data_IF_693724151405
#
_entry.id   IF_693724151405
#
_cell.length_a   1.000
_cell.length_b   1.000
_cell.length_c   1.000
_cell.angle_alpha   90.00
_cell.angle_beta   90.00
_cell.angle_gamma   90.00
#
_symmetry.space_group_name_H-M   'P 1'
#
loop_
_entity.id
_entity.type
_entity.pdbx_description
1 polymer ?
#
# COMPACT_ATOMS: atom_id res chain seq x y z
N UNK A 1 -51.89 12.43 -23.04
CA UNK A 1 -51.65 14.20 -23.41
C UNK A 1 -51.37 14.78 -22.30
N UNK A 2 -50.94 15.88 -22.25
CA UNK A 2 -49.93 16.71 -21.28
C UNK A 2 -50.97 17.59 -20.51
N UNK A 3 -50.97 16.97 -19.02
CA UNK A 3 -52.07 17.93 -18.53
C UNK A 3 -51.40 19.61 -18.46
N UNK A 4 -52.55 20.33 -19.24
CA UNK A 4 -52.40 21.69 -18.87
C UNK A 4 -51.70 22.46 -17.51
N UNK A 5 -50.55 22.78 -17.73
CA UNK A 5 -49.54 23.54 -16.97
C UNK A 5 -48.47 22.13 -16.58
N UNK A 6 -48.53 21.10 -17.11
CA UNK A 6 -47.38 19.98 -16.40
C UNK A 6 -46.51 20.00 -17.64
N UNK A 7 -45.41 20.26 -17.21
CA UNK A 7 -43.95 19.78 -18.37
C UNK A 7 -43.47 18.62 -17.78
N UNK A 8 -43.61 17.26 -18.75
CA UNK A 8 -42.79 16.34 -18.30
C UNK A 8 -41.63 16.59 -19.77
N UNK A 9 -40.16 16.53 -18.58
CA UNK A 9 -39.05 16.75 -19.80
C UNK A 9 -38.59 15.21 -19.64
N UNK A 10 -38.39 14.22 -20.64
CA UNK A 10 -37.25 13.47 -20.45
C UNK A 10 -35.89 13.96 -20.63
N UNK A 11 -34.76 13.05 -19.74
CA UNK A 11 -33.46 13.92 -19.33
C UNK A 11 -32.54 12.42 -19.39
N UNK A 12 -32.22 11.74 -20.80
CA UNK A 12 -31.97 10.56 -20.69
C UNK A 12 -32.71 9.15 -20.30
N UNK A 13 -31.86 9.57 -18.80
CA UNK A 13 -32.87 7.89 -17.79
C UNK A 13 -33.65 8.52 -17.01
N UNK A 14 -34.00 9.89 -17.09
CA UNK A 14 -34.21 10.68 -15.76
C UNK A 14 -36.32 11.24 -16.24
N UNK A 15 -36.78 11.14 -15.73
CA UNK A 15 -38.29 11.59 -16.51
C UNK A 15 -38.39 12.99 -15.13
N UNK A 16 -37.88 14.19 -15.41
CA UNK A 16 -38.71 15.77 -14.93
C UNK A 16 -39.85 16.15 -14.89
N UNK A 17 -40.70 16.13 -14.29
CA UNK A 17 -42.27 16.50 -13.67
C UNK A 17 -42.19 17.87 -13.37
N UNK A 18 -42.60 18.77 -13.98
CA UNK A 18 -42.17 19.99 -13.44
C UNK A 18 -44.40 20.71 -13.37
N UNK A 19 -44.66 20.90 -12.08
CA UNK A 19 -45.82 21.62 -12.03
C UNK A 19 -47.37 20.53 -11.84
N UNK A 20 -47.21 19.64 -11.41
CA UNK A 20 -48.18 18.48 -10.96
C UNK A 20 -48.00 18.62 -9.38
N UNK A 21 -49.51 18.59 -9.52
CA UNK A 21 -49.88 18.46 -7.85
C UNK A 21 -50.04 17.18 -7.51
N UNK A 22 -50.42 16.24 -8.29
CA UNK A 22 -50.32 15.48 -8.12
C UNK A 22 -49.55 14.33 -9.03
N UNK A 23 -49.17 13.03 -8.80
CA UNK A 23 -49.19 11.68 -9.71
C UNK A 23 -50.19 10.74 -9.65
N UNK A 24 -50.82 10.70 -10.96
CA UNK A 24 -51.96 9.27 -10.41
C UNK A 24 -52.35 9.10 -12.17
N UNK A 25 -52.42 7.45 -11.82
CA UNK A 25 -52.60 6.54 -13.29
C UNK A 25 -52.93 5.00 -12.58
N UNK A 26 -53.29 4.24 -13.91
CA UNK A 26 -53.21 2.65 -13.18
C UNK A 26 -51.91 2.26 -13.02
N UNK A 27 -51.79 2.03 -11.43
CA UNK A 27 -50.29 1.68 -10.97
C UNK A 27 -49.64 2.34 -10.17
N UNK A 28 -50.62 3.62 -9.46
CA UNK A 28 -50.28 4.20 -8.61
C UNK A 28 -51.05 3.92 -7.35
N UNK A 29 -51.25 2.86 -6.74
CA UNK A 29 -51.64 2.34 -5.30
C UNK A 29 -50.34 3.63 -4.36
N UNK A 30 -51.35 4.96 -3.87
CA UNK A 30 -51.22 5.29 -2.90
C UNK A 30 -50.05 5.36 -2.59
N UNK A 31 -48.94 7.09 -3.08
CA UNK A 31 -48.22 7.58 -2.73
C UNK A 31 -47.70 8.11 -1.61
N UNK A 32 -47.77 7.60 -0.29
CA UNK A 32 -47.50 8.18 0.71
C UNK A 32 -46.18 9.27 0.83
N UNK A 33 -46.56 10.36 1.28
CA UNK A 33 -45.02 11.04 1.33
C UNK A 33 -44.00 10.55 1.88
N UNK A 34 -42.71 11.26 1.48
CA UNK A 34 -41.55 10.35 1.17
C UNK A 34 -41.20 10.48 3.13
N UNK A 35 -41.21 9.74 3.71
CA UNK A 35 -41.23 9.18 5.05
C UNK A 35 -39.65 8.72 5.31
N UNK A 36 -38.53 9.16 6.16
CA UNK A 36 -37.49 9.24 7.04
C UNK A 36 -37.92 7.41 7.14
N UNK A 37 -36.71 6.61 7.81
CA UNK A 37 -36.76 5.04 8.32
C UNK A 37 -37.82 5.16 9.11
N UNK A 38 -37.51 6.56 9.98
CA UNK A 38 -38.46 6.33 11.25
C UNK A 38 -39.60 6.57 10.99
N UNK A 39 -40.31 6.64 9.89
CA UNK A 39 -41.77 7.15 9.55
C UNK A 39 -42.13 8.77 9.61
N UNK A 40 -40.93 9.68 9.85
CA UNK A 40 -41.66 11.15 9.90
C UNK A 40 -42.10 11.34 8.46
N UNK A 41 -42.61 12.44 8.01
CA UNK A 41 -42.56 13.19 6.82
C UNK A 41 -41.49 13.71 6.92
N UNK A 42 -40.63 14.43 5.59
CA UNK A 42 -39.72 15.29 5.48
C UNK A 42 -39.92 16.54 5.39
N UNK A 43 -39.17 16.86 6.11
CA UNK A 43 -39.15 18.62 6.54
C UNK A 43 -38.38 19.31 5.60
N UNK A 44 -38.87 20.51 5.43
CA UNK A 44 -38.40 21.68 4.59
C UNK A 44 -37.13 21.87 5.28
N UNK A 45 -36.19 21.23 3.46
CA UNK A 45 -34.03 22.00 4.30
C UNK A 45 -33.98 23.04 3.42
N UNK A 46 -34.42 23.84 2.89
CA UNK A 46 -34.35 25.53 2.28
C UNK A 46 -34.60 26.24 2.84
N UNK A 47 -34.44 27.43 2.77
CA UNK A 47 -34.53 28.70 3.53
C UNK A 47 -35.97 29.56 3.06
N UNK A 48 -36.41 28.84 1.57
CA UNK A 48 -37.48 28.64 1.12
C UNK A 48 -38.60 28.20 1.33
N UNK A 49 -38.84 27.23 1.87
CA UNK A 49 -39.56 26.27 2.81
C UNK A 49 -39.86 25.05 1.50
N UNK A 50 -38.99 25.04 0.57
CA UNK A 50 -38.90 23.87 -0.37
C UNK A 50 -38.13 22.81 0.49
N UNK A 51 -37.83 21.36 0.00
CA UNK A 51 -37.07 20.09 0.52
C UNK A 51 -36.47 19.86 -1.20
N UNK A 52 -35.00 19.75 -1.11
CA UNK A 52 -33.89 19.08 -1.84
C UNK A 52 -33.30 18.03 -0.80
N UNK A 53 -34.16 16.76 -2.07
CA UNK A 53 -33.15 15.43 -1.67
C UNK A 53 -32.61 14.99 -2.83
N UNK A 54 -31.67 14.14 -3.04
CA UNK A 54 -31.23 13.00 -3.75
C UNK A 54 -31.74 11.70 -2.89
N UNK A 55 -32.37 11.28 -3.54
CA UNK A 55 -33.20 9.85 -3.36
C UNK A 55 -32.15 8.58 -4.32
N UNK A 56 -31.66 7.90 -3.77
CA UNK A 56 -30.76 6.90 -3.99
C UNK A 56 -31.73 5.72 -4.40
N UNK A 57 -31.87 5.60 -5.60
CA UNK A 57 -33.02 4.31 -5.61
C UNK A 57 -32.08 2.83 -5.71
N UNK A 58 -31.67 2.53 -4.81
CA UNK A 58 -30.79 1.18 -3.53
C UNK A 58 -30.44 1.34 -2.49
N UNK A 59 -30.62 0.35 -2.20
CA UNK A 59 -29.11 0.45 -0.95
C UNK A 59 -28.13 1.09 -1.90
N UNK A 60 -27.32 1.81 -1.30
CA UNK A 60 -26.68 2.45 -2.46
C UNK A 60 -25.24 1.84 -2.92
N UNK A 61 -24.22 2.53 -3.58
CA UNK A 61 -23.05 1.65 -4.01
C UNK A 61 -22.12 2.15 -3.07
N UNK A 62 -21.65 0.56 -2.76
CA UNK A 62 -20.28 1.05 -2.08
C UNK A 62 -19.12 0.73 -2.97
N UNK A 63 -18.01 1.36 -2.39
CA UNK A 63 -16.83 1.66 -3.72
C UNK A 63 -15.37 1.02 -2.93
N UNK A 64 -14.51 1.14 -3.26
CA UNK A 64 -13.03 0.92 -3.09
C UNK A 64 -12.55 2.40 -3.24
N UNK A 65 -11.75 2.46 -2.14
CA UNK A 65 -11.61 4.14 -1.79
C UNK A 65 -10.06 4.47 -1.90
N UNK A 66 -9.02 3.08 -2.45
CA UNK A 66 -7.45 3.25 -2.36
C UNK A 66 -7.49 4.85 -3.06
N UNK A 67 -5.98 5.34 -2.95
CA UNK A 67 -5.92 6.29 -2.99
C UNK A 67 -5.44 6.09 -4.44
N UNK A 68 -5.14 7.57 -5.24
CA UNK A 68 -4.71 7.56 -6.28
C UNK A 68 -3.03 6.72 -6.46
N UNK A 69 -2.74 6.10 -7.67
CA UNK A 69 -2.93 5.82 -9.04
C UNK A 69 -4.21 4.71 -9.01
N UNK A 70 -4.27 4.12 -7.99
CA UNK A 70 -5.52 3.23 -8.05
C UNK A 70 -6.91 3.27 -8.90
N UNK A 71 -7.66 3.01 -9.70
CA UNK A 71 -9.11 3.09 -10.02
C UNK A 71 -9.99 2.84 -9.18
N UNK A 72 -10.28 3.44 -8.47
CA UNK A 72 -11.43 3.81 -7.23
C UNK A 72 -12.88 4.47 -8.04
N UNK A 73 -12.60 5.40 -9.32
CA UNK A 73 -13.47 6.12 -8.79
C UNK A 73 -14.55 6.00 -10.24
N UNK A 74 -16.14 6.19 -9.80
CA UNK A 74 -16.85 5.38 -11.10
C UNK A 74 -16.33 5.79 -12.26
N UNK A 75 -16.09 7.36 -12.44
CA UNK A 75 -15.52 7.63 -14.15
C UNK A 75 -14.52 6.91 -14.21
N UNK A 76 -13.88 6.52 -13.81
CA UNK A 76 -12.61 4.83 -14.32
C UNK A 76 -13.35 3.98 -14.51
N UNK A 77 -14.49 3.73 -14.07
CA UNK A 77 -14.99 2.06 -13.90
C UNK A 77 -14.32 1.49 -12.43
N UNK A 78 -14.03 2.56 -11.73
CA UNK A 78 -13.44 1.71 -10.56
C UNK A 78 -14.70 0.54 -9.69
N UNK A 79 -14.06 -0.34 -8.98
CA UNK A 79 -15.18 -1.57 -8.01
C UNK A 79 -16.33 -0.57 -7.54
N UNK A 80 -17.24 -1.45 -7.93
CA UNK A 80 -18.86 -0.88 -7.26
C UNK A 80 -19.74 -1.67 -6.55
N UNK A 81 -20.18 -1.74 -5.78
CA UNK A 81 -21.02 -2.85 -5.43
C UNK A 81 -22.08 -2.29 -4.92
N UNK A 82 -23.32 -2.99 -5.44
CA UNK A 82 -24.92 -2.89 -4.52
C UNK A 82 -24.68 -3.36 -3.02
N UNK A 83 -24.63 -2.37 -2.24
CA UNK A 83 -24.96 -2.90 -0.64
C UNK A 83 -26.50 -3.44 -0.71
N UNK A 84 -26.02 -4.76 0.22
CA UNK A 84 -27.62 -5.38 0.63
C UNK A 84 -27.19 -5.84 1.31
N UNK A 85 -28.82 -5.92 1.92
CA UNK A 85 -28.82 -6.46 3.77
C UNK A 85 -28.14 -7.94 3.84
N UNK A 86 -27.30 -8.05 5.03
CA UNK A 86 -26.71 -9.65 4.84
C UNK A 86 -25.89 -9.95 3.75
N UNK A 87 -25.51 -9.25 3.37
CA UNK A 87 -23.46 -9.66 2.75
C UNK A 87 -22.71 -8.44 3.00
N UNK A 88 -22.22 -8.80 3.93
CA UNK A 88 -20.83 -8.07 4.09
C UNK A 88 -19.29 -8.33 3.87
N UNK A 89 -18.29 -7.74 4.32
CA UNK A 89 -16.91 -7.80 4.81
C UNK A 89 -17.56 -7.58 6.09
N UNK A 90 -16.94 -7.95 7.45
CA UNK A 90 -16.82 -7.57 8.81
C UNK A 90 -18.81 -7.32 9.36
N UNK A 91 -19.05 -6.47 10.43
CA UNK A 91 -19.96 -6.17 10.61
C UNK A 91 -20.59 -4.71 10.33
N UNK A 92 -20.24 -3.71 9.31
CA UNK A 92 -20.23 -2.25 8.40
C UNK A 92 -19.92 -2.58 7.12
N UNK A 93 -21.00 -1.98 6.60
CA UNK A 93 -20.60 -1.70 5.18
C UNK A 93 -21.35 -0.26 5.03
N UNK A 94 -20.68 0.35 4.31
CA UNK A 94 -20.97 1.79 3.88
C UNK A 94 -21.30 2.28 2.34
N UNK A 95 -22.76 2.71 2.43
CA UNK A 95 -23.08 2.97 1.10
C UNK A 95 -22.74 4.39 0.55
N UNK A 96 -22.08 4.37 -0.65
CA UNK A 96 -21.36 5.52 -1.15
C UNK A 96 -21.67 5.85 -2.45
N UNK A 97 -21.91 7.29 -3.25
CA UNK A 97 -22.59 8.32 -4.03
C UNK A 97 -21.22 7.53 -5.54
N UNK A 98 -19.90 8.10 -4.76
CA UNK A 98 -18.39 7.56 -5.41
C UNK A 98 -17.26 7.30 -4.61
N UNK A 99 -16.28 6.99 -5.15
CA UNK A 99 -14.94 6.64 -4.33
C UNK A 99 -14.73 8.09 -3.41
N UNK A 100 -14.31 7.82 -2.28
CA UNK A 100 -14.29 8.73 -0.91
C UNK A 100 -12.81 8.59 -0.91
N UNK A 101 -11.70 8.60 -1.79
CA UNK A 101 -10.25 8.59 -1.62
C UNK A 101 -9.43 9.14 -0.50
N UNK A 102 -10.44 9.53 0.65
CA UNK A 102 -9.68 9.90 1.71
C UNK A 102 -10.25 9.82 3.14
N UNK A 103 -11.43 8.91 2.81
CA UNK A 103 -12.16 8.41 4.27
C UNK A 103 -11.90 7.94 5.23
N UNK A 104 -10.49 6.68 5.02
CA UNK A 104 -10.05 5.72 5.83
C UNK A 104 -11.60 5.06 5.85
N UNK A 105 -12.04 4.77 5.22
CA UNK A 105 -13.88 3.97 5.73
C UNK A 105 -13.90 3.37 6.79
N UNK A 106 -15.26 3.55 7.39
CA UNK A 106 -15.21 3.32 8.89
C UNK A 106 -16.06 1.90 8.48
N UNK A 107 -16.43 1.45 7.48
CA UNK A 107 -16.54 0.37 6.83
C UNK A 107 -16.00 -0.40 6.56
N UNK A 108 -14.11 -0.51 6.76
CA UNK A 108 -13.02 -1.45 6.33
C UNK A 108 -12.74 -2.84 7.64
N UNK A 109 -14.19 -3.56 8.06
CA UNK A 109 -13.58 -4.11 9.13
C UNK A 109 -13.56 -5.17 9.09
N UNK A 110 -13.65 -6.13 7.58
CA UNK A 110 -13.69 -7.22 7.84
C UNK A 110 -12.58 -8.60 7.44
N UNK A 111 -11.22 -7.25 7.39
CA UNK A 111 -9.83 -7.89 6.66
C UNK A 111 -9.08 -7.64 7.78
N UNK A 112 -8.25 -9.16 8.04
CA UNK A 112 -6.95 -9.01 8.96
C UNK A 112 -5.74 -9.64 8.61
N UNK A 113 -5.02 -8.81 8.12
CA UNK A 113 -3.24 -9.00 7.49
C UNK A 113 -2.66 -9.87 8.89
N UNK A 114 -2.09 -10.60 8.68
CA UNK A 114 -0.98 -11.01 9.27
C UNK A 114 0.16 -10.38 8.47
N UNK A 115 1.61 -10.38 9.46
CA UNK A 115 2.41 -9.69 8.98
C UNK A 115 3.07 -10.13 7.49
N UNK A 116 3.54 -9.35 6.79
CA UNK A 116 3.71 -9.45 5.32
C UNK A 116 5.38 -9.56 5.25
N UNK A 117 5.79 -10.49 4.66
CA UNK A 117 7.37 -10.54 4.51
C UNK A 117 7.44 -10.71 3.33
N UNK A 118 8.32 -10.35 2.51
CA UNK A 118 8.27 -10.73 0.87
C UNK A 118 9.36 -11.89 0.91
N UNK A 119 9.19 -12.81 -0.05
CA UNK A 119 9.49 -14.38 -0.57
C UNK A 119 8.59 -15.52 0.93
N UNK A 120 8.00 -14.57 1.94
CA UNK A 120 7.34 -15.86 2.80
C UNK A 120 6.23 -15.81 2.43
N UNK A 121 5.60 -17.12 2.90
CA UNK A 121 4.17 -17.49 3.27
C UNK A 121 3.56 -16.57 4.34
N UNK A 122 2.22 -15.82 4.06
CA UNK A 122 1.67 -15.39 4.78
C UNK A 122 0.27 -15.68 4.84
N UNK A 123 -0.70 -15.10 5.26
CA UNK A 123 -2.79 -15.37 5.97
C UNK A 123 -2.87 -14.03 5.65
N UNK A 124 -4.34 -13.64 5.40
CA UNK A 124 -4.85 -13.14 5.31
C UNK A 124 -6.46 -13.86 6.13
N UNK A 125 -6.99 -12.80 7.02
CA UNK A 125 -8.40 -13.41 7.78
C UNK A 125 -9.29 -12.86 7.42
N UNK A 126 -10.53 -13.16 6.40
CA UNK A 126 -11.41 -12.65 6.38
C UNK A 126 -12.83 -12.29 6.78
N UNK A 127 -13.51 -11.97 7.63
CA UNK A 127 -14.92 -11.97 8.37
C UNK A 127 -16.03 -11.67 7.38
N UNK A 128 -16.57 -12.55 7.00
CA UNK A 128 -17.93 -12.59 5.82
C UNK A 128 -18.76 -12.66 6.39
N UNK A 129 -19.84 -11.98 6.51
CA UNK A 129 -21.56 -12.04 6.90
C UNK A 129 -22.41 -12.62 5.47
N UNK A 130 -23.08 -13.49 6.02
CA UNK A 130 -23.71 -13.68 4.72
C UNK A 130 -24.85 -14.42 4.79
N UNK A 131 -26.03 -13.90 4.85
CA UNK A 131 -27.79 -14.18 5.03
C UNK A 131 -28.45 -14.24 3.98
N UNK A 132 -27.95 -14.02 2.47
CA UNK A 132 -28.57 -14.22 1.72
C UNK A 132 -29.67 -15.26 0.97
N UNK A 133 -29.08 -16.79 1.63
CA UNK A 133 -29.09 -17.76 1.27
C UNK A 133 -28.66 -17.73 -0.48
N UNK A 134 -27.59 -16.87 -1.01
CA UNK A 134 -26.87 -18.07 -2.09
C UNK A 134 -25.30 -17.85 -1.59
N UNK A 135 -24.63 -18.22 -2.36
CA UNK A 135 -23.29 -18.44 -2.29
C UNK A 135 -22.22 -16.76 -2.02
N UNK A 136 -21.33 -17.23 -1.60
CA UNK A 136 -20.78 -15.65 -1.75
C UNK A 136 -19.24 -15.86 -2.25
N UNK A 137 -18.55 -14.89 -3.08
CA UNK A 137 -17.04 -15.29 -3.46
C UNK A 137 -16.41 -14.16 -2.97
N UNK A 138 -15.25 -13.89 -2.96
CA UNK A 138 -14.23 -13.22 -2.28
C UNK A 138 -12.75 -13.25 -3.42
N UNK A 139 -12.85 -12.15 -4.26
CA UNK A 139 -11.63 -12.22 -4.56
C UNK A 139 -10.37 -11.11 -3.95
N UNK A 140 -9.34 -11.30 -4.05
CA UNK A 140 -8.34 -10.71 -3.30
C UNK A 140 -6.76 -10.14 -3.80
N UNK A 141 -6.51 -9.02 -4.15
CA UNK A 141 -5.26 -8.12 -4.72
C UNK A 141 -4.18 -7.93 -4.00
N UNK A 142 -2.89 -7.78 -4.06
CA UNK A 142 -1.78 -6.63 -3.20
C UNK A 142 -1.01 -6.28 -4.38
N UNK A 143 -0.95 -5.12 -4.31
CA UNK A 143 -0.36 -4.73 -5.27
C UNK A 143 1.56 -4.80 -4.97
N UNK A 144 1.67 -5.90 -5.11
CA UNK A 144 3.17 -6.42 -5.23
C UNK A 144 4.37 -5.66 -5.47
N UNK A 145 4.11 -5.05 -6.89
CA UNK A 145 5.66 -4.14 -7.24
C UNK A 145 5.21 -2.83 -7.09
N UNK A 146 3.92 -2.05 -6.47
CA UNK A 146 3.79 -1.24 -6.09
C UNK A 146 3.70 0.23 -7.44
N UNK A 147 3.01 -0.60 -8.34
CA UNK A 147 3.19 0.72 -9.08
C UNK A 147 1.85 1.37 -9.77
N UNK A 148 0.92 0.98 -8.38
CA UNK A 148 -0.91 1.66 -8.29
C UNK A 148 -1.66 0.94 -9.31
N UNK A 149 -1.51 -0.51 -9.49
CA UNK A 149 -2.62 -1.36 -10.26
C UNK A 149 -2.73 -2.30 -9.87
N UNK A 150 -3.62 -2.93 -8.94
CA UNK A 150 -4.14 -3.89 -8.94
C UNK A 150 -4.01 -5.02 -10.09
N UNK A 151 -3.01 -6.07 -10.71
CA UNK A 151 -2.97 -6.88 -11.90
C UNK A 151 -3.42 -8.20 -11.11
N UNK A 152 -4.29 -8.92 -12.51
CA UNK A 152 -4.33 -10.21 -12.50
C UNK A 152 -3.26 -11.18 -11.80
N UNK A 153 -1.89 -10.90 -11.86
CA UNK A 153 -0.65 -11.58 -11.25
C UNK A 153 -0.22 -11.32 -9.77
N UNK A 154 -1.40 -10.27 -9.17
CA UNK A 154 -1.16 -10.04 -7.81
C UNK A 154 -2.40 -10.45 -7.40
N UNK A 155 -3.50 -11.14 -7.62
CA UNK A 155 -4.46 -11.97 -7.20
C UNK A 155 -4.23 -12.99 -6.35
N UNK A 156 -4.27 -13.06 -4.72
CA UNK A 156 -4.19 -13.65 -3.89
C UNK A 156 -4.99 -14.37 -3.62
N UNK A 157 -6.33 -14.08 -3.94
CA UNK A 157 -7.68 -14.93 -4.08
C UNK A 157 -8.62 -14.35 -5.52
N UNK A 158 -8.52 -15.58 -5.91
CA UNK A 158 -9.53 -15.61 -7.14
C UNK A 158 -10.90 -16.17 -7.35
N UNK A 159 -11.97 -15.70 -6.76
CA UNK A 159 -13.13 -15.86 -7.16
C UNK A 159 -13.72 -16.91 -5.95
N UNK A 160 -12.50 -16.96 -4.77
CA UNK A 160 -12.80 -17.66 -3.71
C UNK A 160 -14.12 -18.14 -3.16
N UNK A 161 -14.39 -19.24 -3.31
CA UNK A 161 -16.21 -19.43 -2.40
C UNK A 161 -15.76 -19.04 -0.98
N UNK A 162 -16.72 -18.34 -0.15
CA UNK A 162 -16.56 -17.96 1.10
C UNK A 162 -17.86 -18.51 1.86
N UNK A 163 -17.76 -18.98 3.11
CA UNK A 163 -18.81 -18.86 3.86
C UNK A 163 -19.26 -18.12 4.51
N UNK A 164 -20.03 -17.82 5.62
CA UNK A 164 -20.81 -17.11 6.86
C UNK A 164 -19.50 -16.99 7.98
N UNK A 165 -19.14 -16.24 8.32
CA UNK A 165 -18.13 -16.52 9.66
C UNK A 165 -16.43 -16.32 8.96
N UNK A 166 -15.47 -17.10 9.57
CA UNK A 166 -13.99 -16.24 9.46
C UNK A 166 -13.38 -17.20 7.97
N UNK A 167 -12.85 -16.80 7.15
CA UNK A 167 -11.89 -17.62 5.78
C UNK A 167 -11.02 -17.17 6.60
N UNK A 168 -9.41 -17.85 6.44
CA UNK A 168 -8.25 -18.13 6.45
C UNK A 168 -7.96 -18.18 4.74
N UNK A 169 -6.96 -17.18 4.58
CA UNK A 169 -6.73 -17.03 2.81
C UNK A 169 -5.27 -16.87 3.04
N UNK A 170 -4.49 -18.39 2.63
CA UNK A 170 -3.26 -18.35 2.97
C UNK A 170 -2.38 -18.32 1.35
N UNK A 171 -1.34 -17.67 1.44
CA UNK A 171 -0.98 -16.78 -0.03
C UNK A 171 1.04 -16.76 0.24
N UNK A 172 1.48 -16.92 -1.01
CA UNK A 172 3.31 -16.62 -0.78
C UNK A 172 3.27 -15.71 -1.44
N UNK A 173 4.18 -14.88 -0.52
CA UNK A 173 4.51 -13.10 -1.61
C UNK A 173 5.53 -13.40 -1.92
N UNK A 174 5.78 -13.17 -3.29
CA UNK A 174 6.89 -12.94 -4.73
C UNK A 174 8.10 -12.39 -3.52
N UNK A 175 9.56 -12.87 -4.06
CA UNK A 175 10.58 -12.17 -3.87
C UNK A 175 10.83 -10.97 -3.48
N UNK A 176 11.49 -10.18 -3.23
CA UNK A 176 11.53 -8.39 -3.24
C UNK A 176 12.88 -8.07 -4.27
N UNK A 177 12.44 -7.17 -4.69
CA UNK A 177 13.76 -6.15 -5.07
C UNK A 177 13.26 -4.90 -5.32
N UNK A 178 14.80 -3.75 -4.87
CA UNK A 178 15.01 -2.69 -4.83
C UNK A 178 13.83 -1.65 -5.56
N UNK A 179 13.88 -2.26 -6.96
CA UNK A 179 13.06 -1.29 -8.13
C UNK A 179 11.64 -1.96 -8.59
N UNK A 180 11.35 -2.82 -8.10
CA UNK A 180 9.94 -3.74 -8.13
C UNK A 180 9.78 -4.32 -9.82
N UNK A 181 10.97 -4.08 -10.63
CA UNK A 181 11.21 -4.59 -11.82
C UNK A 181 11.59 -6.15 -11.77
N UNK A 182 10.37 -6.73 -12.85
CA UNK A 182 10.72 -8.06 -13.51
C UNK A 182 9.06 -8.66 -13.53
N UNK A 183 8.86 -10.04 -13.62
CA UNK A 183 7.95 -10.53 -13.48
C UNK A 183 7.12 -11.38 -12.09
N UNK A 184 7.58 -10.89 -11.38
CA UNK A 184 7.46 -11.66 -9.71
C UNK A 184 8.30 -11.28 -8.84
N UNK A 185 7.98 -9.56 -8.65
CA UNK A 185 8.93 -8.93 -7.54
C UNK A 185 8.33 -8.08 -7.02
N UNK A 186 8.52 -7.72 -5.45
CA UNK A 186 7.90 -7.10 -4.45
C UNK A 186 8.65 -5.82 -4.10
N UNK A 187 8.19 -4.60 -3.78
CA UNK A 187 8.41 -3.45 -3.46
C UNK A 187 8.25 -3.57 -2.18
N UNK A 188 9.31 -3.32 -1.16
CA UNK A 188 9.09 -3.04 0.39
C UNK A 188 8.93 -2.09 0.65
N UNK A 189 7.67 -1.69 1.83
CA UNK A 189 7.21 -1.18 1.93
C UNK A 189 6.02 -0.59 1.64
N UNK A 190 4.91 0.36 2.19
CA UNK A 190 3.46 0.69 1.70
C UNK A 190 3.29 0.36 0.40
N UNK A 191 2.13 0.02 0.27
CA UNK A 191 1.17 -0.03 -0.92
C UNK A 191 0.12 -0.52 -0.61
N UNK A 192 -1.28 -0.92 -1.48
CA UNK A 192 -2.25 -1.52 -1.16
C UNK A 192 -2.98 -2.84 -1.29
N UNK A 193 -4.01 -3.62 -0.29
CA UNK A 193 -4.37 -4.29 -0.79
C UNK A 193 -6.35 -3.97 -1.46
N UNK A 194 -6.78 -4.96 -1.83
CA UNK A 194 -8.22 -4.71 -2.77
C UNK A 194 -8.94 -6.10 -2.06
N UNK A 195 -10.08 -6.10 -1.42
CA UNK A 195 -11.07 -6.87 -1.53
C UNK A 195 -11.89 -7.26 -1.66
N UNK A 196 -12.58 -7.76 -2.97
CA UNK A 196 -14.11 -7.65 -3.53
C UNK A 196 -15.11 -8.85 -2.75
N UNK A 197 -16.47 -8.46 -2.41
CA UNK A 197 -17.31 -9.70 -1.89
C UNK A 197 -18.48 -9.79 -2.92
N UNK A 198 -19.13 -10.89 -3.27
CA UNK A 198 -20.28 -10.63 -3.93
C UNK A 198 -20.86 -12.23 -3.80
N UNK A 199 -22.24 -12.17 -4.56
CA UNK A 199 -23.18 -13.31 -4.26
C UNK A 199 -22.40 -13.87 -5.84
N UNK A 200 -21.75 -13.30 -6.87
CA UNK A 200 -21.74 -13.35 -8.41
C UNK A 200 -20.33 -13.74 -8.47
N UNK A 201 -19.48 -14.57 -8.55
CA UNK A 201 -18.43 -15.17 -8.50
C UNK A 201 -17.37 -14.94 -9.86
N UNK A 202 -18.36 -14.05 -10.79
CA UNK A 202 -17.89 -13.36 -12.25
C UNK A 202 -17.74 -11.47 -11.93
N UNK A 203 -18.43 -11.50 -11.15
CA UNK A 203 -18.65 -9.90 -10.98
C UNK A 203 -17.00 -9.48 -9.95
N UNK A 204 -16.35 -10.36 -8.77
CA UNK A 204 -15.42 -10.24 -8.71
C UNK A 204 -14.43 -10.78 -9.14
N UNK A 205 -14.40 -11.60 -10.51
CA UNK A 205 -13.35 -11.48 -11.25
C UNK A 205 -12.12 -10.68 -11.18
N UNK A 206 -12.99 -9.08 -11.58
CA UNK A 206 -11.24 -7.76 -11.74
C UNK A 206 -11.70 -7.33 -10.65
N UNK A 207 -10.24 -6.50 -10.64
CA UNK A 207 -10.20 -5.91 -9.69
C UNK A 207 -11.03 -4.43 -9.50
N UNK A 208 -11.57 -4.22 -10.98
CA UNK A 208 -12.55 -2.91 -11.29
C UNK A 208 -13.93 -3.40 -11.93
N UNK A 209 -15.06 -2.30 -12.34
CA UNK A 209 -16.23 -2.58 -12.70
C UNK A 209 -17.70 -3.41 -11.46
N UNK A 210 -18.38 -2.87 -11.97
CA UNK A 210 -19.38 -3.28 -10.93
C UNK A 210 -19.86 -4.39 -10.61
N UNK A 211 -20.33 -4.77 -9.40
CA UNK A 211 -20.81 -6.17 -8.78
C UNK A 211 -22.51 -5.60 -8.25
N UNK A 212 -23.10 -7.11 -8.82
CA UNK A 212 -24.61 -6.78 -8.69
C UNK A 212 -25.08 -6.73 -6.87
N UNK A 213 -23.96 -7.06 -6.54
CA UNK A 213 -24.07 -6.95 -4.99
C UNK A 213 -22.82 -7.37 -4.00
N UNK A 214 -22.84 -6.76 -2.74
CA UNK A 214 -21.80 -7.25 -2.01
C UNK A 214 -21.41 -6.29 -1.57
N UNK A 215 -20.23 -5.48 -1.44
CA UNK A 215 -18.81 -4.66 -0.89
C UNK A 215 -16.97 -4.89 -1.32
N UNK A 216 -16.99 -3.89 -1.48
CA UNK A 216 -15.39 -3.62 -1.86
C UNK A 216 -14.56 -2.74 -0.69
N UNK A 217 -13.08 -3.54 0.07
CA UNK A 217 -12.91 -3.09 1.22
C UNK A 217 -11.25 -3.24 0.04
N UNK A 218 -10.60 -1.47 0.72
CA UNK A 218 -9.25 -1.16 0.46
C UNK A 218 -8.66 -0.92 1.91
N UNK A 219 -7.40 -1.71 1.96
CA UNK A 219 -6.38 -1.87 2.69
C UNK A 219 -5.01 -1.10 2.33
N UNK A 220 -4.50 -0.23 2.78
CA UNK A 220 -2.94 -0.05 2.86
C UNK A 220 -2.68 -1.01 4.00
N UNK A 221 -1.51 -1.64 2.94
CA UNK A 221 -0.54 -2.24 3.61
C UNK A 221 1.02 -2.36 3.50
N UNK A 222 1.82 -2.72 4.71
CA UNK A 222 3.17 -3.13 4.78
C UNK A 222 3.63 -4.14 4.45
N UNK A 223 4.41 -4.01 3.47
CA UNK A 223 5.60 -5.50 2.58
C UNK A 223 6.80 -5.28 3.37
N UNK A 224 7.33 -6.17 4.47
CA UNK A 224 8.55 -6.09 5.01
C UNK A 224 9.53 -6.95 4.07
N UNK A 225 11.19 -6.22 4.46
CA UNK A 225 11.92 -7.16 3.80
C UNK A 225 12.32 -8.34 4.17
N UNK A 226 12.56 -9.02 3.49
CA UNK A 226 12.96 -10.52 4.01
C UNK A 226 14.03 -10.24 5.31
N UNK A 227 14.04 -11.04 6.23
CA UNK A 227 15.23 -10.73 7.38
C UNK A 227 16.44 -11.62 7.40
N UNK A 228 16.71 -12.36 6.41
CA UNK A 228 17.43 -13.17 6.24
C UNK A 228 18.24 -12.71 4.50
N UNK A 229 17.80 -11.81 4.40
CA UNK A 229 18.97 -10.90 3.40
C UNK A 229 19.17 -9.31 3.75
N UNK A 230 20.32 -9.00 3.27
CA UNK A 230 20.85 -8.14 3.81
C UNK A 230 20.22 -7.52 2.96
N UNK A 231 19.06 -6.03 3.40
CA UNK A 231 18.96 -5.25 2.50
C UNK A 231 20.19 -3.59 2.28
N UNK A 232 21.02 -3.72 2.89
CA UNK A 232 22.22 -3.00 3.03
C UNK A 232 23.35 -3.17 2.36
N UNK A 233 22.90 -3.24 1.05
CA UNK A 233 24.33 -3.29 -0.33
C UNK A 233 25.43 -2.47 0.39
N UNK A 234 26.20 -2.56 0.27
CA UNK A 234 27.67 -1.97 -0.09
C UNK A 234 27.39 -0.10 -1.42
N UNK A 235 26.94 0.54 -1.06
CA UNK A 235 27.21 1.94 -1.40
C UNK A 235 26.83 2.33 -3.53
N UNK A 236 26.55 1.10 -4.18
CA UNK A 236 26.73 0.36 -5.39
C UNK A 236 25.74 0.52 -6.02
N UNK A 237 24.43 0.11 -5.58
CA UNK A 237 23.11 -0.44 -6.32
C UNK A 237 23.13 -1.65 -6.73
N UNK A 238 24.39 -2.29 -6.86
CA UNK A 238 24.50 -3.74 -7.48
C UNK A 238 24.90 -4.88 -6.09
N UNK A 239 25.20 -4.59 -4.94
CA UNK A 239 25.22 -4.73 -3.66
C UNK A 239 24.48 -5.74 -2.44
N UNK A 240 23.28 -5.49 -2.95
CA UNK A 240 22.06 -5.92 -1.60
C UNK A 240 21.92 -7.55 -1.83
N UNK A 241 22.12 -7.66 -0.95
CA UNK A 241 22.39 -9.26 -0.22
C UNK A 241 23.36 -9.51 -0.22
N UNK A 242 24.38 -8.95 -0.62
CA UNK A 242 26.03 -9.53 -1.10
C UNK A 242 27.05 -10.13 0.07
N UNK A 243 26.62 -8.64 1.33
CA UNK A 243 27.05 -8.84 2.78
C UNK A 243 26.75 -9.63 3.88
N UNK A 244 26.75 -11.14 3.55
CA UNK A 244 26.16 -11.66 4.55
C UNK A 244 26.20 -11.56 5.76
N UNK A 245 27.74 -11.36 6.24
CA UNK A 245 28.45 -11.11 7.77
C UNK A 245 27.74 -9.81 7.92
N UNK A 246 27.42 -8.83 7.33
CA UNK A 246 27.16 -7.53 8.12
C UNK A 246 27.95 -6.75 8.59
N UNK A 247 29.39 -7.04 7.95
CA UNK A 247 30.39 -6.05 8.16
C UNK A 247 30.76 -4.81 7.56
N UNK A 248 29.87 -4.78 6.48
CA UNK A 248 29.92 -3.53 5.23
C UNK A 248 31.10 -3.96 4.24
N UNK A 249 31.66 -4.74 4.50
CA UNK A 249 32.37 -5.49 2.82
C UNK A 249 32.29 -7.04 2.21
N UNK A 250 31.79 -7.11 1.11
CA UNK A 250 31.98 -8.53 0.40
C UNK A 250 32.96 -9.10 -0.28
N UNK A 251 33.32 -10.24 0.90
CA UNK A 251 34.70 -10.39 0.97
C UNK A 251 34.36 -12.30 0.62
N UNK A 252 35.62 -13.47 0.04
CA UNK A 252 35.74 -14.87 0.61
C UNK A 252 34.68 -15.39 1.82
N UNK A 253 34.46 -14.47 2.94
CA UNK A 253 34.11 -14.59 4.42
C UNK A 253 32.29 -14.94 4.23
N UNK A 254 32.37 -14.07 3.00
CA UNK A 254 30.38 -14.00 2.99
C UNK A 254 30.11 -15.52 2.28
N UNK A 255 31.15 -15.64 1.42
CA UNK A 255 30.68 -17.13 0.73
C UNK A 255 31.10 -18.54 1.51
N UNK A 256 31.89 -17.84 2.62
CA UNK A 256 32.23 -19.39 3.38
C UNK A 256 31.26 -19.45 4.34
N UNK A 257 30.26 -18.33 4.77
CA UNK A 257 29.36 -18.26 5.57
C UNK A 257 28.22 -19.00 5.02
N UNK A 258 27.70 -19.14 3.76
CA UNK A 258 26.72 -19.51 3.30
C UNK A 258 27.29 -21.12 2.87
N UNK A 259 28.22 -21.22 2.42
CA UNK A 259 28.72 -22.52 2.40
C UNK A 259 28.61 -23.93 3.27
N UNK A 260 28.84 -23.27 4.67
CA UNK A 260 28.93 -23.33 5.85
C UNK A 260 27.54 -23.95 6.49
N UNK A 261 26.74 -23.11 6.38
CA UNK A 261 25.35 -22.90 6.24
C UNK A 261 24.77 -24.17 5.76
N UNK A 262 25.08 -24.18 4.42
CA UNK A 262 24.48 -25.32 3.27
C UNK A 262 25.07 -26.43 3.55
N UNK A 263 26.12 -26.26 4.05
CA UNK A 263 26.96 -28.24 4.78
C UNK A 263 26.67 -28.24 6.29
N UNK A 264 25.37 -27.18 6.55
CA UNK A 264 25.18 -28.19 7.99
C UNK A 264 23.59 -28.66 7.81
N UNK A 265 23.68 -29.96 8.42
CA UNK A 265 22.12 -31.06 7.97
C UNK A 265 21.26 -30.05 9.10
N UNK A 266 21.65 -29.73 9.88
CA UNK A 266 20.45 -29.15 10.96
C UNK A 266 19.58 -27.90 10.46
N UNK A 267 20.73 -27.37 9.43
CA UNK A 267 20.21 -26.01 9.22
C UNK A 267 19.01 -26.09 7.81
N UNK A 268 17.96 -25.10 8.06
CA UNK A 268 16.94 -24.88 7.36
C UNK A 268 16.93 -24.54 6.11
N UNK A 269 16.76 -25.30 4.86
CA UNK A 269 17.17 -24.61 3.09
C UNK A 269 15.69 -23.91 3.13
N UNK A 270 14.44 -23.82 3.67
CA UNK A 270 13.56 -23.03 3.60
C UNK A 270 13.65 -22.27 4.67
N UNK A 271 13.80 -21.50 4.72
CA UNK A 271 13.73 -19.84 5.80
C UNK A 271 12.09 -19.82 6.32
N UNK A 272 12.74 -19.81 7.98
CA UNK A 272 10.88 -19.73 8.76
C UNK A 272 11.24 -18.18 9.20
N UNK A 273 10.65 -17.41 9.55
CA UNK A 273 10.44 -16.16 10.32
C UNK A 273 10.37 -16.04 11.73
N UNK A 274 10.51 -16.90 12.16
CA UNK A 274 10.87 -17.79 13.62
C UNK A 274 11.98 -17.72 13.91
N UNK A 275 12.73 -18.13 12.73
CA UNK A 275 14.36 -18.51 12.78
C UNK A 275 15.36 -17.02 12.84
N UNK A 276 14.90 -15.90 12.67
CA UNK A 276 15.13 -14.91 12.43
C UNK A 276 15.43 -13.89 13.71
N UNK A 277 16.50 -14.34 14.25
CA UNK A 277 16.74 -14.32 15.86
C UNK A 277 18.27 -14.15 15.44
N UNK A 278 19.23 -13.14 15.76
CA UNK A 278 20.67 -12.96 16.24
C UNK A 278 21.33 -12.82 14.78
N UNK A 279 20.83 -12.06 14.05
CA UNK A 279 21.10 -12.22 12.64
C UNK A 279 22.03 -10.66 12.59
N UNK A 280 23.32 -10.94 12.10
CA UNK A 280 23.92 -11.60 10.61
C UNK A 280 24.09 -12.85 11.63
N UNK A 281 24.09 -14.25 10.71
CA UNK A 281 24.31 -13.85 8.99
C UNK A 281 23.05 -13.95 8.31
N UNK A 282 23.23 -12.95 7.05
CA UNK A 282 21.99 -13.21 6.13
C UNK A 282 22.52 -14.22 4.86
N UNK A 283 22.33 -14.73 5.15
CA UNK A 283 22.09 -16.20 3.88
C UNK A 283 22.00 -16.47 3.11
N UNK A 284 19.86 -15.57 2.68
CA UNK A 284 19.79 -15.69 1.78
C UNK A 284 20.18 -14.43 0.62
N UNK A 285 20.92 -14.88 -0.36
CA UNK A 285 21.81 -13.57 -0.94
C UNK A 285 20.49 -13.10 -1.88
N UNK A 286 20.14 -13.93 -2.58
CA UNK A 286 19.19 -14.11 -3.25
C UNK A 286 17.76 -13.46 -3.11
N UNK A 287 17.33 -13.40 -1.52
CA UNK A 287 16.10 -12.69 -1.36
C UNK A 287 14.60 -13.82 -1.52
N UNK A 288 14.87 -14.99 -1.73
CA UNK A 288 14.33 -15.35 -2.79
C UNK A 288 13.42 -16.59 -1.37
N UNK A 289 13.87 -16.73 -0.18
CA UNK A 289 13.68 -17.33 0.95
C UNK A 289 13.86 -19.05 1.10
N UNK A 290 14.75 -19.23 0.38
CA UNK A 290 15.89 -20.18 0.08
C UNK A 290 17.56 -20.45 0.60
N UNK A 291 18.00 -21.31 1.03
CA UNK A 291 19.22 -20.98 0.88
C UNK A 291 19.93 -21.76 0.21
N UNK A 292 20.40 -21.87 -1.17
CA UNK A 292 20.36 -22.88 -2.15
C UNK A 292 22.09 -22.76 -2.80
N UNK A 293 22.82 -23.58 -3.49
CA UNK A 293 23.89 -23.30 -3.74
C UNK A 293 23.40 -21.81 -5.40
N UNK A 294 23.08 -21.65 -4.98
CA UNK A 294 22.49 -20.33 -6.09
C UNK A 294 23.09 -18.83 -5.20
N UNK A 295 22.83 -18.90 -4.08
CA UNK A 295 22.99 -17.81 -3.03
C UNK A 295 24.94 -17.33 -2.99
N UNK A 296 25.50 -19.10 -2.73
CA UNK A 296 26.52 -18.91 -3.22
C UNK A 296 27.41 -18.58 -3.86
N UNK A 297 26.31 -18.95 -5.57
CA UNK A 297 26.54 -18.83 -7.15
C UNK A 297 27.22 -17.56 -7.69
N UNK A 298 26.09 -16.57 -6.48
CA UNK A 298 25.67 -14.97 -6.69
C UNK A 298 27.05 -14.46 -6.60
N UNK A 299 27.48 -14.87 -4.84
CA UNK A 299 28.52 -14.09 -4.11
C UNK A 299 29.69 -14.68 -4.84
N UNK A 300 30.30 -15.94 -5.81
CA UNK A 300 30.89 -16.36 -6.17
C UNK A 300 31.48 -15.45 -7.64
N UNK A 301 30.46 -15.50 -8.16
CA UNK A 301 30.10 -14.22 -9.67
C UNK A 301 30.48 -12.94 -9.58
N UNK A 302 29.86 -12.44 -8.32
CA UNK A 302 30.05 -10.69 -7.69
C UNK A 302 31.91 -10.71 -7.45
N UNK A 303 32.48 -11.53 -6.72
CA UNK A 303 34.37 -11.65 -6.35
C UNK A 303 34.73 -11.72 -7.63
N UNK A 304 34.31 -12.46 -8.28
CA UNK A 304 35.36 -13.25 -9.66
C UNK A 304 34.89 -11.61 -10.75
N UNK A 305 33.86 -10.92 -10.90
CA UNK A 305 33.96 -9.89 -12.04
C UNK A 305 34.17 -8.98 -11.19
N UNK A 306 34.31 -8.70 -9.84
CA UNK A 306 35.65 -7.18 -8.98
C UNK A 306 36.90 -7.18 -10.49
N UNK A 307 37.06 -5.95 -10.90
CA UNK A 307 38.70 -6.13 -11.62
C UNK A 307 39.87 -6.16 -10.37
N UNK A 308 40.07 -7.30 -10.72
CA UNK A 308 41.34 -7.13 -9.64
C UNK A 308 42.46 -6.18 -9.95
N UNK A 309 42.68 -5.33 -8.61
CA UNK A 309 43.33 -4.14 -8.39
C UNK A 309 44.74 -5.20 -8.75
N UNK A 310 45.43 -4.69 -10.47
CA UNK A 310 46.75 -4.99 -10.54
C UNK A 310 47.34 -4.29 -9.54
N UNK A 311 48.25 -4.56 -8.33
CA UNK A 311 49.37 -3.99 -7.94
C UNK A 311 49.57 -5.26 -6.17
N UNK A 312 50.27 -5.90 -5.83
CA UNK A 312 51.50 -6.51 -5.18
C UNK A 312 51.17 -6.60 -3.73
N UNK A 313 51.98 -7.57 -2.75
CA UNK A 313 51.93 -8.22 -1.89
C UNK A 313 51.79 -6.60 -1.06
N UNK A 314 51.83 -7.06 0.24
CA UNK A 314 52.53 -6.89 1.67
C UNK A 314 51.71 -7.81 2.59
N UNK A 315 52.71 -8.76 3.24
CA UNK A 315 52.49 -9.88 4.10
C UNK A 315 52.80 -9.33 5.17
N UNK A 316 51.57 -9.58 6.01
CA UNK A 316 51.18 -9.44 7.56
C UNK A 316 52.40 -8.86 8.72
N UNK A 317 51.66 -7.63 9.30
CA UNK A 317 51.96 -7.08 10.73
C UNK A 317 50.70 -7.13 11.26
N UNK A 318 50.42 -8.49 11.78
CA UNK A 318 49.44 -8.53 12.70
C UNK A 318 49.85 -7.56 14.41
N UNK A 319 49.36 -6.74 15.31
CA UNK A 319 48.97 -5.88 15.86
C UNK A 319 49.30 -6.72 17.29
N UNK A 320 50.76 -6.82 17.41
CA UNK A 320 50.83 -7.64 19.04
C UNK A 320 51.57 -6.41 20.23
N UNK A 321 50.69 -6.40 21.54
CA UNK A 321 50.98 -5.67 22.43
C UNK A 321 52.27 -5.08 22.60
N UNK A 322 51.78 -4.24 23.72
CA UNK A 322 52.98 -3.56 24.68
C UNK A 322 54.43 -2.90 24.35
N UNK A 323 54.54 -1.36 24.64
CA UNK A 323 55.16 -1.16 25.91
C UNK A 323 55.88 0.47 25.69
N UNK A 324 55.38 1.84 26.97
CA UNK A 324 56.37 2.49 27.40
C UNK A 324 57.06 3.09 26.04
N UNK A 325 57.16 4.81 26.49
CA UNK A 325 58.23 5.44 26.49
C UNK A 325 59.10 6.67 25.93
N UNK A 326 58.77 7.92 26.06
CA UNK A 326 59.40 9.01 25.98
C UNK A 326 59.03 9.87 24.60
N UNK A 327 58.60 10.96 24.32
CA UNK A 327 59.01 12.22 24.29
C UNK A 327 59.45 12.39 23.12
N UNK A 328 58.60 12.91 21.98
CA UNK A 328 59.64 13.56 20.54
C UNK A 328 58.36 14.63 20.06
N UNK A 329 58.42 16.09 20.48
CA UNK A 329 57.73 16.99 19.56
C UNK A 329 57.23 17.23 18.03
N UNK A 330 55.73 17.52 18.48
CA UNK A 330 55.53 17.80 16.48
C UNK A 330 53.48 17.73 17.01
N UNK A 331 53.22 18.80 16.22
CA UNK A 331 51.53 19.62 16.67
C UNK A 331 51.05 18.31 15.51
N UNK A 332 49.79 17.87 16.92
CA UNK A 332 48.15 17.56 16.55
C UNK A 332 47.19 18.44 16.48
N UNK A 333 46.98 18.55 15.35
CA UNK A 333 45.89 19.80 14.23
C UNK A 333 44.43 18.34 14.57
N UNK A 334 44.06 18.15 15.31
CA UNK A 334 42.48 17.83 15.29
C UNK A 334 41.59 18.36 14.37
N UNK A 335 41.03 18.44 13.09
CA UNK A 335 39.82 18.80 12.79
C UNK A 335 38.98 17.64 12.53
N UNK A 336 38.21 18.18 13.71
CA UNK A 336 36.49 18.10 14.16
C UNK A 336 35.93 18.06 12.79
N UNK A 337 34.66 17.91 12.85
CA UNK A 337 33.56 18.37 12.58
C UNK A 337 33.13 19.49 11.59
N UNK A 338 32.28 18.60 10.27
CA UNK A 338 31.21 20.25 9.73
C UNK A 338 30.04 19.21 8.90
N UNK A 339 29.10 19.09 10.12
CA UNK A 339 27.68 19.48 10.23
C UNK A 339 27.42 20.82 10.07
N UNK A 340 27.22 21.14 8.88
CA UNK A 340 26.04 22.21 8.96
C UNK A 340 25.65 22.44 7.20
N UNK A 341 24.56 22.01 7.49
CA UNK A 341 23.47 22.78 6.51
C UNK A 341 23.38 24.14 6.76
N UNK A 342 22.77 24.69 5.30
CA UNK A 342 22.27 26.56 5.45
C UNK A 342 21.93 27.29 6.30
N UNK A 343 22.27 28.10 7.31
CA UNK A 343 21.73 29.26 7.13
C UNK A 343 22.58 30.47 7.48
N UNK A 344 22.75 31.52 6.27
CA UNK A 344 23.55 32.69 6.00
C UNK A 344 22.62 33.98 5.20
N UNK A 345 21.51 33.93 5.32
CA UNK A 345 20.73 34.87 4.81
C UNK A 345 20.12 35.42 5.36
N UNK A 346 20.39 35.87 6.88
CA UNK A 346 20.18 36.94 7.56
C UNK A 346 21.40 37.69 8.46
N UNK A 347 21.47 38.87 8.62
CA UNK A 347 22.13 39.94 9.29
C UNK A 347 23.38 40.82 8.14
N UNK A 348 23.09 41.52 7.46
CA UNK A 348 23.98 42.47 7.17
C UNK A 348 23.65 44.01 8.32
N UNK A 349 25.16 43.79 8.34
CA UNK A 349 24.81 45.62 9.74
C UNK A 349 24.80 46.86 8.83
N UNK A 350 23.76 47.50 9.02
CA UNK A 350 23.20 48.93 8.97
C UNK A 350 24.62 49.61 9.90
N UNK A 351 25.16 50.76 9.11
CA UNK A 351 26.39 51.65 9.44
C UNK A 351 25.10 53.19 9.24
N UNK A 352 25.19 53.98 10.45
CA UNK A 352 24.37 54.96 10.13
C UNK A 352 25.40 56.05 10.43
N UNK A 353 25.04 57.32 9.66
CA UNK A 353 25.57 58.80 10.05
C UNK A 353 24.55 59.49 8.90
N UNK A 354 23.95 60.45 9.57
CA UNK A 354 23.14 61.71 9.85
C UNK A 354 23.50 62.39 8.90
N UNK A 355 23.04 63.54 8.09
CA UNK A 355 21.75 64.00 8.62
C UNK A 355 22.19 65.29 8.45
N UNK A 356 21.49 66.64 7.99
CA UNK A 356 21.04 67.75 7.99
C UNK A 356 20.39 68.66 6.97
N UNK A 357 19.25 68.65 6.58
CA UNK A 357 18.19 70.16 6.38
C UNK A 357 18.88 70.38 4.87
N UNK A 358 18.01 70.66 3.87
CA UNK A 358 16.40 70.89 3.70
C UNK A 358 16.18 72.67 3.31
N UNK A 359 15.77 72.98 2.58
CA UNK A 359 14.89 74.41 2.12
C UNK A 359 14.24 74.30 0.77
N UNK A 360 13.21 74.25 1.00
CA UNK A 360 12.23 74.53 -0.45
C UNK A 360 12.93 75.77 -1.10
N UNK A 361 11.97 75.29 -2.57
CA UNK A 361 10.78 76.51 -3.05
C UNK A 361 10.66 76.48 -4.63
N UNK A 362 9.60 76.02 -4.92
CA UNK A 362 8.68 76.46 -6.08
C UNK A 362 9.40 76.16 -7.64
N UNK A 363 8.22 76.14 -8.50
CA UNK A 363 8.03 75.97 -10.27
C UNK A 363 8.85 75.40 -11.11
#
# INVERSE_FOLDING_TARGET
QNLPGVIVTQLGAQVLILGATSVSGTGASNIGPIRDLAGNPLKANQPDGTTTLTIFQGEGLDYGDAPLPYLTSNTENGPRHKVVDGLSLGATVTPDADARRNDADIGDDGVVFSPIYAAFQTSVTLSVTNTTGQPAYASMWIDFDGNGIFADTERVASSLPVAAGTTTVAFSIPRSTSDGSGPARTKIGETYARVRLSTSSGAVASAIGAAPDGEVEDYQVNILSNPFYNPNGILDSLGNGLDVNGDGFVTPIDVLQVINYLNNPTAPKILNLADATGLPPFVDVNGDGLVTPNDTLTLINYLNSRPRASGEGEAGTSPGLIAEGELGTGEQTVLASNWAGGLADVLRPRLAQRGETGDSTHD
#
